data_IF_059311160821
#
_entry.id   IF_059311160821
#
_cell.length_a   1.000
_cell.length_b   1.000
_cell.length_c   1.000
_cell.angle_alpha   90.00
_cell.angle_beta   90.00
_cell.angle_gamma   90.00
#
_symmetry.space_group_name_H-M   'P 1'
#
loop_
_entity.id
_entity.type
_entity.pdbx_description
1 polymer ?
#
# COMPACT_ATOMS: atom_id res chain seq x y z
N UNK A 1 84.50 -1.49 7.71
CA UNK A 1 85.19 -2.52 6.50
C UNK A 1 85.43 -3.93 7.40
N UNK A 2 85.36 -5.05 6.95
CA UNK A 2 84.31 -5.31 5.82
C UNK A 2 82.98 -6.13 5.94
N UNK A 3 82.03 -7.28 5.97
CA UNK A 3 81.98 -7.42 4.95
C UNK A 3 80.66 -8.37 5.23
N UNK A 4 80.09 -8.96 4.05
CA UNK A 4 80.11 -9.72 2.60
C UNK A 4 78.91 -9.55 1.44
N UNK A 5 78.29 -10.42 0.91
CA UNK A 5 77.09 -10.45 -0.18
C UNK A 5 76.83 -11.44 -0.44
N UNK A 6 75.26 -11.83 -0.72
CA UNK A 6 75.16 -12.91 -1.58
C UNK A 6 75.28 -14.56 -1.26
N UNK A 7 74.68 -15.49 -2.10
CA UNK A 7 74.10 -15.76 -3.13
C UNK A 7 72.94 -16.38 -3.29
N UNK A 8 72.20 -16.54 -4.30
CA UNK A 8 70.60 -17.52 -4.28
C UNK A 8 70.76 -18.75 -4.82
N UNK A 9 69.84 -19.58 -4.87
CA UNK A 9 69.47 -20.78 -5.73
C UNK A 9 69.84 -22.16 -5.07
N UNK A 10 69.59 -22.99 -4.49
CA UNK A 10 68.77 -24.21 -5.66
C UNK A 10 68.17 -25.56 -4.84
N UNK A 11 67.38 -25.78 -5.89
CA UNK A 11 66.31 -27.06 -5.81
C UNK A 11 66.08 -27.61 -4.01
N UNK A 12 65.28 -28.80 -4.34
CA UNK A 12 64.16 -29.36 -5.27
C UNK A 12 62.89 -29.92 -4.88
N UNK A 13 61.79 -30.46 -5.40
CA UNK A 13 60.83 -30.36 -5.51
C UNK A 13 60.41 -31.76 -3.93
N UNK A 14 59.08 -32.14 -3.57
CA UNK A 14 58.05 -32.71 -4.40
C UNK A 14 56.34 -32.13 -3.73
N UNK A 15 55.26 -31.56 -4.59
CA UNK A 15 53.90 -32.24 -5.38
C UNK A 15 53.16 -32.34 -3.82
N UNK A 16 51.68 -32.49 -4.82
CA UNK A 16 50.21 -32.62 -3.77
C UNK A 16 49.63 -31.19 -3.52
N UNK A 17 48.63 -30.79 -3.90
CA UNK A 17 47.55 -29.90 -4.56
C UNK A 17 46.69 -29.23 -3.69
N UNK A 18 46.71 -27.62 -3.91
CA UNK A 18 46.17 -26.64 -3.38
C UNK A 18 44.87 -26.70 -3.93
N UNK A 19 43.55 -27.20 -3.12
CA UNK A 19 42.13 -27.28 -3.53
C UNK A 19 41.83 -25.26 -3.25
N UNK A 20 40.96 -24.78 -3.59
CA UNK A 20 40.86 -23.41 -3.54
C UNK A 20 41.58 -22.29 -4.79
N UNK A 21 41.29 -21.74 -6.07
CA UNK A 21 41.75 -21.05 -6.61
C UNK A 21 41.76 -19.74 -5.87
N UNK A 22 42.48 -18.68 -6.31
CA UNK A 22 42.73 -17.43 -5.42
C UNK A 22 41.28 -16.70 -5.97
N UNK A 23 40.58 -15.89 -5.51
CA UNK A 23 39.27 -14.64 -5.62
C UNK A 23 38.91 -14.05 -6.74
N UNK A 24 38.17 -13.99 -7.35
CA UNK A 24 37.83 -12.99 -8.43
C UNK A 24 36.22 -12.09 -8.07
N UNK A 25 36.34 -10.90 -7.96
CA UNK A 25 35.78 -9.74 -7.79
C UNK A 25 34.07 -10.46 -7.86
N UNK A 26 33.33 -9.12 -7.82
CA UNK A 26 31.78 -9.19 -7.25
C UNK A 26 31.20 -9.56 -8.53
N UNK A 27 31.62 -8.67 -9.92
CA UNK A 27 30.71 -8.88 -10.56
C UNK A 27 30.21 -9.97 -11.69
N UNK A 28 30.79 -11.03 -11.19
CA UNK A 28 30.96 -12.56 -11.85
C UNK A 28 29.53 -13.47 -11.21
N UNK A 29 28.69 -12.68 -10.14
CA UNK A 29 27.80 -13.52 -9.59
C UNK A 29 26.20 -13.55 -10.11
N UNK A 30 26.07 -11.56 -10.28
CA UNK A 30 25.27 -11.05 -10.86
C UNK A 30 24.51 -11.54 -12.27
N UNK A 31 25.88 -12.02 -13.17
CA UNK A 31 26.03 -12.78 -14.83
C UNK A 31 25.63 -13.78 -14.75
N UNK A 32 26.29 -14.50 -13.62
CA UNK A 32 25.23 -16.09 -13.51
C UNK A 32 24.07 -16.44 -12.78
N UNK A 33 23.08 -15.50 -11.94
CA UNK A 33 22.29 -15.10 -11.33
C UNK A 33 21.32 -14.96 -12.74
N UNK A 34 21.47 -13.90 -13.82
CA UNK A 34 20.49 -13.62 -14.68
C UNK A 34 20.49 -14.45 -15.89
N UNK A 35 21.27 -15.55 -15.87
CA UNK A 35 21.65 -16.34 -16.87
C UNK A 35 20.32 -17.66 -16.20
N UNK A 36 20.72 -17.87 -14.74
CA UNK A 36 19.87 -18.80 -14.15
C UNK A 36 18.22 -18.51 -14.18
N UNK A 37 17.81 -17.47 -14.05
CA UNK A 37 16.57 -16.84 -14.02
C UNK A 37 16.06 -16.92 -15.40
N UNK A 38 16.81 -16.85 -16.45
CA UNK A 38 16.66 -16.91 -18.01
C UNK A 38 16.61 -18.50 -18.61
N UNK A 39 16.74 -19.43 -17.59
CA UNK A 39 17.16 -21.18 -17.68
C UNK A 39 16.65 -21.34 -17.44
N UNK A 40 15.46 -21.03 -15.86
CA UNK A 40 14.63 -21.80 -15.16
C UNK A 40 13.16 -21.37 -15.66
N UNK A 41 12.88 -20.96 -16.22
CA UNK A 41 11.21 -20.50 -16.75
C UNK A 41 10.91 -21.37 -18.03
N UNK A 42 10.47 -22.62 -17.73
CA UNK A 42 9.70 -23.95 -18.43
C UNK A 42 8.07 -22.95 -18.55
N UNK A 43 6.96 -23.51 -19.32
CA UNK A 43 5.83 -23.10 -19.95
C UNK A 43 5.42 -22.31 -18.83
N UNK A 44 4.49 -21.40 -18.46
CA UNK A 44 3.98 -20.88 -17.65
C UNK A 44 2.84 -21.72 -17.64
N UNK A 45 1.86 -21.92 -16.28
CA UNK A 45 0.39 -22.41 -16.46
C UNK A 45 -0.11 -21.21 -16.69
N UNK A 46 -1.32 -21.37 -17.93
CA UNK A 46 -2.60 -20.90 -18.35
C UNK A 46 -2.78 -19.15 -18.50
N UNK A 47 -1.86 -19.26 -19.83
CA UNK A 47 -2.63 -17.59 -20.25
C UNK A 47 -4.07 -17.72 -19.99
N UNK A 48 -4.97 -16.65 -19.87
CA UNK A 48 -6.46 -16.68 -20.28
C UNK A 48 -6.42 -16.91 -21.73
N UNK A 49 -7.84 -17.00 -22.51
CA UNK A 49 -7.74 -16.91 -24.40
C UNK A 49 -8.00 -15.59 -24.96
N UNK A 50 -7.02 -14.86 -24.58
CA UNK A 50 -7.47 -13.27 -25.23
C UNK A 50 -5.99 -13.00 -25.78
N UNK A 51 -4.45 -13.97 -25.76
CA UNK A 51 -4.09 -13.70 -26.34
C UNK A 51 -3.07 -14.93 -27.22
N UNK A 52 -4.19 -15.36 -28.46
CA UNK A 52 -3.61 -15.79 -29.36
C UNK A 52 -3.35 -14.83 -30.56
N UNK A 53 -2.58 -14.99 -31.29
CA UNK A 53 -1.46 -14.00 -32.56
C UNK A 53 -2.49 -13.73 -33.33
N UNK A 54 -3.39 -12.68 -33.75
CA UNK A 54 -4.30 -12.46 -34.63
C UNK A 54 -3.41 -12.12 -36.01
N UNK A 55 -3.47 -12.39 -36.99
CA UNK A 55 -2.77 -11.65 -38.56
C UNK A 55 -2.83 -10.37 -38.53
N UNK A 56 -2.47 -10.02 -39.50
CA UNK A 56 -2.44 -8.62 -40.07
C UNK A 56 -4.10 -7.82 -40.72
N UNK A 57 -4.56 -7.74 -39.28
CA UNK A 57 -6.10 -7.50 -39.81
C UNK A 57 -7.29 -6.86 -39.09
N UNK A 58 -6.91 -6.67 -38.16
CA UNK A 58 -7.69 -5.81 -37.08
C UNK A 58 -7.20 -4.40 -36.20
N UNK A 59 -7.48 -3.54 -35.62
CA UNK A 59 -7.29 -2.50 -34.76
C UNK A 59 -7.92 -3.67 -33.52
N UNK A 60 -7.13 -3.69 -32.84
CA UNK A 60 -7.91 -4.81 -31.60
C UNK A 60 -7.50 -3.85 -29.98
N UNK A 61 -9.16 -3.09 -30.51
CA UNK A 61 -8.90 -2.11 -29.19
C UNK A 61 -8.48 -2.83 -27.66
N UNK A 62 -7.41 -2.54 -27.23
CA UNK A 62 -7.41 -3.25 -25.82
C UNK A 62 -8.17 -2.80 -25.33
N UNK A 63 -9.04 -3.60 -24.09
CA UNK A 63 -9.84 -3.40 -23.11
C UNK A 63 -9.64 -1.67 -22.33
N UNK A 64 -10.62 -0.90 -22.42
CA UNK A 64 -10.16 0.28 -21.60
C UNK A 64 -9.59 0.16 -20.08
N UNK A 65 -8.05 0.42 -19.97
CA UNK A 65 -8.27 0.82 -18.31
C UNK A 65 -9.29 2.14 -18.27
N UNK A 66 -10.28 1.22 -17.68
CA UNK A 66 -11.04 2.81 -17.36
C UNK A 66 -10.45 3.43 -16.16
N UNK A 67 -10.13 4.83 -16.75
CA UNK A 67 -9.45 6.08 -16.32
C UNK A 67 -10.54 6.48 -14.97
N UNK A 68 -9.65 5.74 -13.51
CA UNK A 68 -10.04 6.57 -12.60
C UNK A 68 -9.73 8.16 -12.39
N UNK A 69 -10.97 8.97 -12.51
CA UNK A 69 -10.66 9.81 -12.62
C UNK A 69 -10.61 11.00 -10.92
N UNK A 70 -9.55 11.59 -10.97
CA UNK A 70 -9.22 12.28 -9.95
C UNK A 70 -9.48 14.04 -10.26
N UNK A 71 -9.70 14.57 -9.18
CA UNK A 71 -10.11 16.50 -9.36
C UNK A 71 -9.03 17.05 -8.79
N UNK A 72 -8.58 17.41 -9.54
CA UNK A 72 -7.37 18.93 -9.18
C UNK A 72 -5.94 18.56 -8.40
N UNK A 73 -5.15 19.45 -7.93
CA UNK A 73 -3.76 19.15 -6.94
C UNK A 73 -4.40 18.10 -5.30
N UNK A 74 -3.29 17.18 -5.10
CA UNK A 74 -3.87 16.54 -3.96
C UNK A 74 -3.19 17.76 -2.68
N UNK A 75 -4.06 17.64 -1.80
CA UNK A 75 -4.21 18.24 -0.70
C UNK A 75 -3.37 17.57 0.44
N UNK A 76 -2.33 18.17 0.67
CA UNK A 76 -1.10 17.24 1.88
C UNK A 76 -1.24 18.34 3.34
N UNK A 77 -1.15 16.95 4.00
CA UNK A 77 -1.98 17.39 5.62
C UNK A 77 -2.72 18.26 5.89
N UNK A 78 -4.12 18.01 5.39
CA UNK A 78 -5.30 18.54 5.70
C UNK A 78 -5.86 18.93 7.10
N UNK A 79 -6.17 19.94 7.84
CA UNK A 79 -6.56 20.08 9.48
C UNK A 79 -8.19 18.85 9.21
N UNK A 80 -8.32 18.83 10.50
CA UNK A 80 -9.21 17.79 10.90
C UNK A 80 -10.12 18.25 11.49
N UNK A 81 -11.58 18.98 11.62
CA UNK A 81 -12.13 18.38 10.84
C UNK A 81 -11.86 18.92 8.92
N UNK A 82 -12.06 18.11 8.17
CA UNK A 82 -12.05 18.02 7.05
C UNK A 82 -13.10 18.52 5.76
N UNK A 83 -13.16 19.38 5.05
CA UNK A 83 -14.12 19.27 3.86
C UNK A 83 -13.62 19.57 2.66
N UNK A 84 -14.14 18.47 1.91
CA UNK A 84 -13.18 18.38 0.31
C UNK A 84 -14.74 18.78 -0.70
N UNK A 85 -14.88 19.85 -1.33
CA UNK A 85 -16.00 19.82 -2.52
C UNK A 85 -15.20 19.19 -3.47
N UNK A 86 -16.26 18.38 -3.96
CA UNK A 86 -16.15 17.46 -5.52
C UNK A 86 -17.15 18.43 -6.36
N UNK A 87 -16.05 18.71 -7.50
CA UNK A 87 -16.37 19.69 -8.38
C UNK A 87 -17.61 18.56 -9.58
N UNK A 88 -18.55 19.58 -9.64
CA UNK A 88 -20.11 18.98 -10.15
C UNK A 88 -20.74 17.53 -9.78
N UNK A 89 -19.97 17.81 -8.61
CA UNK A 89 -20.83 16.51 -7.93
C UNK A 89 -19.92 14.73 -7.94
N UNK A 90 -20.37 13.96 -7.54
CA UNK A 90 -19.65 12.17 -7.79
C UNK A 90 -20.56 12.00 -9.20
N UNK A 91 -19.42 11.81 -9.87
CA UNK A 91 -19.67 10.87 -11.16
C UNK A 91 -19.26 9.38 -11.21
N UNK A 92 -19.95 8.67 -11.62
CA UNK A 92 -19.34 7.44 -11.80
C UNK A 92 -17.85 7.32 -12.35
N UNK A 93 -16.94 6.59 -11.62
CA UNK A 93 -15.40 6.54 -12.68
C UNK A 93 -14.41 7.37 -11.25
N UNK A 94 -15.42 8.19 -11.06
CA UNK A 94 -14.51 9.49 -10.06
C UNK A 94 -14.21 8.40 -8.93
N UNK A 95 -12.46 8.83 -8.18
CA UNK A 95 -12.22 8.00 -7.20
C UNK A 95 -11.49 9.01 -6.22
N UNK A 96 -11.71 8.71 -5.24
CA UNK A 96 -11.54 10.25 -3.54
C UNK A 96 -10.40 8.94 -2.64
N UNK A 97 -9.53 9.47 -2.74
CA UNK A 97 -8.27 9.08 -1.75
C UNK A 97 -7.80 10.06 -0.74
N UNK A 98 -7.91 9.42 0.10
CA UNK A 98 -7.78 9.61 1.63
C UNK A 98 -6.16 8.68 2.65
N UNK A 99 -5.34 9.78 2.97
CA UNK A 99 -4.29 8.95 3.40
C UNK A 99 -4.35 9.91 4.81
N UNK A 100 -4.17 8.82 5.88
CA UNK A 100 -3.63 9.26 7.45
C UNK A 100 -3.65 8.48 8.54
N UNK A 101 -3.29 8.82 9.69
CA UNK A 101 -2.79 7.59 11.00
C UNK A 101 -4.19 7.42 11.57
N UNK A 102 -4.47 7.04 12.37
CA UNK A 102 -5.61 6.38 13.21
C UNK A 102 -5.01 7.01 14.57
N UNK A 103 -6.08 7.80 15.64
CA UNK A 103 -4.98 8.60 16.86
C UNK A 103 -4.84 7.24 17.93
N UNK A 104 -3.72 7.04 18.54
CA UNK A 104 -3.57 6.25 19.53
C UNK A 104 -4.51 5.80 20.28
N UNK A 105 -5.40 6.58 20.67
CA UNK A 105 -6.57 6.30 21.41
C UNK A 105 -7.91 6.62 21.11
N UNK A 106 -8.19 6.73 19.86
CA UNK A 106 -8.83 7.15 18.99
C UNK A 106 -10.51 6.19 19.55
N UNK A 107 -11.44 6.89 19.76
CA UNK A 107 -13.19 6.31 19.61
C UNK A 107 -13.38 5.75 18.07
N UNK A 108 -13.40 7.02 17.43
CA UNK A 108 -14.48 7.01 16.39
C UNK A 108 -13.95 7.87 15.03
N UNK A 109 -13.95 7.50 13.64
CA UNK A 109 -13.41 7.94 12.59
C UNK A 109 -14.89 8.18 11.94
N UNK A 110 -15.20 9.40 11.13
CA UNK A 110 -16.25 9.95 10.29
C UNK A 110 -15.48 10.19 9.08
N UNK A 111 -16.34 9.61 7.63
CA UNK A 111 -16.01 9.98 6.23
C UNK A 111 -17.52 10.01 5.66
N UNK A 112 -18.17 11.05 5.49
CA UNK A 112 -19.40 11.34 5.12
C UNK A 112 -19.03 11.58 3.40
N UNK A 113 -19.62 11.12 2.74
CA UNK A 113 -20.19 11.50 1.41
C UNK A 113 -21.70 12.27 0.93
N UNK A 114 -21.52 13.30 1.12
CA UNK A 114 -22.79 13.82 1.73
C UNK A 114 -23.08 14.55 0.20
N UNK A 115 -24.30 15.65 0.39
CA UNK A 115 -25.13 16.59 -0.60
C UNK A 115 -24.18 18.19 0.33
N UNK A 116 -23.78 18.79 0.48
CA UNK A 116 -23.02 19.93 0.90
C UNK A 116 -24.10 20.65 1.63
N UNK A 117 -25.31 20.68 1.01
CA UNK A 117 -26.27 22.37 1.47
C UNK A 117 -27.53 21.43 1.48
N UNK A 118 -27.54 20.56 1.97
CA UNK A 118 -28.37 20.09 2.76
C UNK A 118 -27.80 18.84 4.34
N UNK A 119 -28.40 17.83 5.07
CA UNK A 119 -28.18 16.84 5.72
C UNK A 119 -27.95 15.72 5.32
N UNK A 120 -28.34 15.15 4.07
CA UNK A 120 -27.96 13.78 3.26
C UNK A 120 -26.67 13.54 2.76
N UNK A 121 -26.60 12.66 3.66
CA UNK A 121 -25.31 11.69 3.58
C UNK A 121 -25.58 10.51 3.03
N UNK A 122 -25.23 10.28 1.53
CA UNK A 122 -25.55 9.41 0.89
C UNK A 122 -24.62 8.18 0.97
N UNK A 123 -23.35 8.37 1.56
CA UNK A 123 -22.47 7.10 2.17
C UNK A 123 -21.67 7.66 3.59
N UNK A 124 -21.98 7.37 4.48
CA UNK A 124 -21.28 7.24 5.95
C UNK A 124 -20.62 6.27 6.06
N UNK A 125 -19.15 6.41 6.37
CA UNK A 125 -18.61 5.29 7.32
C UNK A 125 -17.79 5.81 8.10
N UNK A 126 -18.15 4.88 9.47
CA UNK A 126 -17.73 5.23 10.80
C UNK A 126 -17.18 3.86 11.15
N UNK A 127 -15.58 3.98 11.53
CA UNK A 127 -15.13 2.89 11.77
C UNK A 127 -15.15 3.45 13.66
N UNK A 128 -15.70 1.83 13.89
CA UNK A 128 -16.02 2.51 15.43
C UNK A 128 -14.71 1.61 16.38
N UNK A 129 -13.59 2.46 16.77
CA UNK A 129 -12.47 1.81 17.16
C UNK A 129 -12.11 0.99 18.37
N UNK A 130 -12.91 1.07 19.28
CA UNK A 130 -13.29 0.42 20.63
C UNK A 130 -13.82 -0.94 20.02
N UNK A 131 -14.89 -1.05 18.89
CA UNK A 131 -15.98 -2.08 18.85
C UNK A 131 -15.17 -2.89 17.89
N UNK A 132 -13.93 -2.34 17.08
CA UNK A 132 -13.09 -3.21 16.07
C UNK A 132 -14.40 -3.06 14.53
N UNK A 133 -15.38 -2.54 14.71
CA UNK A 133 -16.42 -2.15 13.39
C UNK A 133 -15.99 -1.00 12.91
N UNK A 134 -16.58 -1.43 11.05
CA UNK A 134 -16.54 -0.59 10.58
C UNK A 134 -18.04 -0.71 10.17
N UNK A 135 -18.61 0.65 10.17
CA UNK A 135 -20.15 0.73 10.29
C UNK A 135 -20.26 1.23 8.75
N UNK A 136 -21.36 1.15 8.29
CA UNK A 136 -21.57 1.97 6.78
C UNK A 136 -23.71 2.43 6.55
N UNK A 137 -23.70 3.25 6.22
CA UNK A 137 -24.98 3.80 6.21
C UNK A 137 -25.45 4.90 5.43
N UNK A 138 -26.81 5.23 5.38
CA UNK A 138 -27.14 6.07 4.35
C UNK A 138 -27.83 7.51 5.73
N UNK A 139 -27.81 8.20 5.39
CA UNK A 139 -28.70 9.33 6.50
C UNK A 139 -29.76 10.35 5.28
N UNK A 140 -30.98 9.97 5.43
CA UNK A 140 -32.09 10.44 4.31
C UNK A 140 -33.08 10.73 5.52
N UNK A 141 -33.68 12.42 4.79
CA UNK A 141 -34.83 13.02 5.43
C UNK A 141 -35.29 12.92 7.07
N UNK A 142 -34.01 13.37 7.62
CA UNK A 142 -33.42 13.38 9.60
C UNK A 142 -33.73 12.26 9.68
N UNK A 143 -33.59 11.08 9.17
CA UNK A 143 -32.93 9.50 9.45
C UNK A 143 -31.75 8.57 9.12
N UNK A 144 -31.35 7.69 10.40
CA UNK A 144 -30.67 7.04 9.68
C UNK A 144 -31.21 5.52 8.63
N UNK A 145 -30.66 5.06 7.92
CA UNK A 145 -31.11 3.44 7.42
C UNK A 145 -30.75 2.29 8.01
N UNK A 146 -30.48 1.50 7.46
CA UNK A 146 -29.56 0.12 8.26
C UNK A 146 -28.76 -0.29 8.14
N UNK A 147 -27.97 -0.62 9.24
CA UNK A 147 -26.56 -0.01 9.48
C UNK A 147 -25.98 -1.28 8.45
N UNK A 148 -24.68 -1.54 8.23
CA UNK A 148 -24.02 -2.56 7.25
C UNK A 148 -22.66 -2.54 7.74
N UNK A 149 -22.42 -3.54 8.36
CA UNK A 149 -20.94 -4.23 9.28
C UNK A 149 -19.94 -5.04 8.80
N UNK A 150 -20.59 -5.79 7.98
CA UNK A 150 -19.83 -7.16 7.39
C UNK A 150 -18.18 -6.09 6.33
N UNK A 151 -17.58 -6.70 6.64
CA UNK A 151 -15.95 -6.31 6.01
C UNK A 151 -15.25 -7.49 5.98
N UNK A 152 -13.95 -7.69 5.28
CA UNK A 152 -13.07 -8.72 4.72
C UNK A 152 -11.56 -8.33 5.70
N UNK A 153 -11.09 -7.20 5.97
CA UNK A 153 -10.33 -7.61 7.58
C UNK A 153 -10.68 -5.83 7.58
N UNK A 154 -10.37 -5.37 8.84
CA UNK A 154 -9.94 -3.79 9.51
C UNK A 154 -8.90 -3.62 9.10
N UNK A 155 -9.14 -2.67 8.46
CA UNK A 155 -7.62 -1.66 7.98
C UNK A 155 -7.45 -0.52 9.53
N UNK A 156 -8.55 -0.09 10.09
CA UNK A 156 -8.40 0.75 10.86
C UNK A 156 -8.31 0.55 12.01
N UNK A 157 -7.29 -0.20 12.56
CA UNK A 157 -6.66 -0.53 13.49
C UNK A 157 -5.59 1.33 14.30
N UNK A 158 -5.55 0.97 15.73
CA UNK A 158 -4.58 2.22 16.18
C UNK A 158 -3.45 2.00 15.86
N UNK A 159 -2.54 2.81 15.53
CA UNK A 159 -0.92 2.64 15.35
C UNK A 159 -0.37 1.82 15.31
N UNK A 160 0.14 1.00 14.70
CA UNK A 160 0.35 -0.73 14.49
C UNK A 160 1.33 -0.34 15.53
N UNK A 161 1.17 -1.69 16.55
CA UNK A 161 2.26 -1.77 17.52
C UNK A 161 3.82 -1.85 17.05
N UNK A 162 4.19 -1.10 17.25
CA UNK A 162 6.01 -1.16 17.95
C UNK A 162 6.14 -1.33 19.21
N UNK A 163 6.94 -1.57 19.86
CA UNK A 163 7.29 -1.86 21.06
C UNK A 163 8.69 -1.35 21.43
N UNK A 164 8.85 -0.12 21.04
CA UNK A 164 10.57 0.99 21.57
C UNK A 164 10.61 0.44 22.60
N UNK A 165 11.05 -0.86 23.23
CA UNK A 165 12.10 -0.90 23.83
C UNK A 165 13.65 -0.27 23.51
N UNK A 166 13.84 0.87 23.66
CA UNK A 166 15.08 1.35 24.19
C UNK A 166 15.77 0.60 25.49
N UNK A 167 16.55 -0.18 24.89
CA UNK A 167 17.47 -0.92 25.01
C UNK A 167 18.50 -0.59 25.26
N UNK A 168 18.82 0.06 26.78
CA UNK A 168 20.10 0.95 27.22
C UNK A 168 21.14 0.21 26.93
N UNK A 169 22.61 0.26 25.61
CA UNK A 169 23.76 -0.32 25.93
C UNK A 169 23.46 -1.92 25.90
N UNK A 170 23.09 -2.79 24.60
CA UNK A 170 23.09 -3.61 24.10
C UNK A 170 24.54 -4.25 23.58
N UNK A 171 25.32 -5.57 24.11
CA UNK A 171 27.18 -5.86 23.63
C UNK A 171 27.29 -5.77 22.37
N UNK A 172 28.87 -5.35 22.68
CA UNK A 172 29.58 -5.81 21.48
C UNK A 172 29.57 -6.24 20.15
N UNK A 173 28.99 -5.94 18.72
CA UNK A 173 28.94 -6.45 17.54
C UNK A 173 29.82 -7.17 17.40
N UNK A 174 30.68 -7.44 17.42
CA UNK A 174 31.62 -8.66 17.53
C UNK A 174 31.21 -10.47 18.38
N UNK A 175 29.93 -10.33 19.14
CA UNK A 175 29.52 -11.37 19.72
C UNK A 175 28.91 -12.66 18.63
N UNK A 176 29.31 -13.86 18.96
CA UNK A 176 28.92 -14.67 17.99
C UNK A 176 27.05 -14.89 18.57
N UNK A 177 27.10 -14.54 19.79
CA UNK A 177 25.39 -14.32 19.86
C UNK A 177 24.82 -13.29 18.77
N UNK A 178 24.81 -12.65 17.75
CA UNK A 178 24.21 -11.74 17.08
C UNK A 178 23.61 -12.01 16.17
N UNK A 179 21.91 -12.28 16.13
CA UNK A 179 21.31 -12.70 15.13
C UNK A 179 20.56 -11.32 15.22
N UNK A 180 20.41 -11.24 13.82
CA UNK A 180 19.90 -9.92 13.25
C UNK A 180 18.24 -10.06 13.06
N UNK A 181 18.36 -9.06 14.55
CA UNK A 181 16.24 -8.78 14.27
C UNK A 181 16.36 -8.28 12.85
N UNK A 182 15.12 -8.64 12.51
CA UNK A 182 14.53 -7.97 11.36
C UNK A 182 14.11 -6.60 11.50
N UNK A 183 14.18 -5.77 10.77
CA UNK A 183 14.02 -4.33 10.79
C UNK A 183 13.03 -3.64 10.45
N UNK A 184 11.46 -4.57 11.48
CA UNK A 184 10.06 -4.04 11.28
C UNK A 184 10.48 -2.55 11.13
N UNK A 185 10.29 -1.94 9.66
CA UNK A 185 10.27 -0.56 9.39
C UNK A 185 9.59 0.01 11.05
N UNK A 186 9.87 1.70 11.57
CA UNK A 186 9.27 1.96 12.84
C UNK A 186 8.26 3.25 11.92
N UNK A 187 7.25 3.03 11.05
CA UNK A 187 6.57 3.83 10.29
C UNK A 187 5.13 2.42 10.29
N UNK A 188 3.74 3.09 10.93
CA UNK A 188 2.83 3.02 11.05
C UNK A 188 2.49 3.38 9.84
N UNK A 189 2.31 2.83 8.50
CA UNK A 189 1.86 3.34 7.10
C UNK A 189 0.77 3.61 7.37
N UNK A 190 0.49 5.13 6.68
CA UNK A 190 -1.11 5.77 7.04
C UNK A 190 -1.85 4.72 6.01
N UNK A 191 -2.67 5.00 6.90
CA UNK A 191 -3.93 3.86 6.10
C UNK A 191 -4.40 4.58 4.86
N UNK A 192 -4.44 4.11 3.79
CA UNK A 192 -4.69 4.48 2.21
C UNK A 192 -6.13 4.07 2.03
N UNK A 193 -7.20 4.64 2.29
CA UNK A 193 -8.52 4.37 1.80
C UNK A 193 -8.36 4.95 0.44
N UNK A 194 -9.47 4.49 -0.55
CA UNK A 194 -9.92 4.58 -1.68
C UNK A 194 -10.75 4.36 -1.90
N UNK A 195 -11.82 5.42 -2.05
CA UNK A 195 -13.44 4.99 -2.46
C UNK A 195 -13.54 5.12 -3.67
N UNK A 196 -14.14 4.49 -4.48
CA UNK A 196 -14.55 4.44 -5.82
C UNK A 196 -16.65 4.76 -6.36
N UNK A 197 -16.52 5.62 -7.14
CA UNK A 197 -17.88 5.88 -7.45
C UNK A 197 -18.01 5.05 -8.00
N UNK A 198 -19.19 3.94 -8.34
CA UNK A 198 -19.14 3.42 -9.27
C UNK A 198 -21.02 4.29 -9.95
N UNK A 199 -21.58 2.85 -10.78
CA UNK A 199 -22.80 3.60 -11.35
C UNK A 199 -24.17 2.68 -10.17
N UNK A 200 -23.57 2.00 -9.47
CA UNK A 200 -24.80 1.32 -8.94
C UNK A 200 -24.33 1.36 -7.37
N UNK A 201 -22.75 1.00 -6.95
CA UNK A 201 -22.21 1.39 -5.99
C UNK A 201 -21.43 1.74 -5.43
N UNK A 202 -20.45 2.62 -4.29
CA UNK A 202 -19.59 2.59 -4.20
C UNK A 202 -18.77 1.16 -3.64
N UNK A 203 -17.45 1.30 -4.15
CA UNK A 203 -16.40 0.57 -4.10
C UNK A 203 -15.20 0.93 -3.37
N UNK A 204 -15.19 0.56 -1.97
CA UNK A 204 -14.06 1.09 -0.67
C UNK A 204 -13.00 -0.11 -0.81
N UNK A 205 -11.48 0.63 -0.67
CA UNK A 205 -10.72 -0.26 -0.81
C UNK A 205 -9.68 0.19 0.48
N UNK A 206 -8.91 0.09 0.66
CA UNK A 206 -8.10 -0.16 2.03
C UNK A 206 -6.31 -0.75 1.67
N UNK A 207 -5.72 0.03 1.50
CA UNK A 207 -4.26 -0.45 1.05
C UNK A 207 -3.75 -0.94 -0.08
N UNK A 208 -4.64 -0.93 -0.65
CA UNK A 208 -4.89 -1.43 -1.96
C UNK A 208 -5.56 -2.65 -1.69
N UNK A 209 -6.33 -3.43 -0.91
CA UNK A 209 -6.90 -4.71 -1.19
C UNK A 209 -8.48 -4.05 -0.99
N UNK A 210 -9.46 -4.81 -1.00
CA UNK A 210 -10.97 -4.34 -1.70
C UNK A 210 -11.47 -4.51 -0.01
N UNK A 211 -11.87 -3.90 0.57
CA UNK A 211 -12.75 -3.79 1.64
C UNK A 211 -14.31 -4.19 1.89
N UNK A 212 -14.97 -3.13 1.54
CA UNK A 212 -16.51 -3.49 0.82
C UNK A 212 -16.80 -3.15 -0.38
N UNK A 213 -17.99 -3.08 -0.54
CA UNK A 213 -18.72 -2.82 -1.64
C UNK A 213 -19.89 -2.06 -0.67
N UNK A 214 -21.27 -0.67 -1.16
CA UNK A 214 -22.20 0.03 -0.54
C UNK A 214 -23.10 0.28 -1.97
N UNK A 215 -24.14 -0.08 -1.55
CA UNK A 215 -25.28 -0.43 -2.65
C UNK A 215 -25.58 1.09 -3.00
N UNK A 216 -25.87 2.00 -3.65
CA UNK A 216 -26.11 3.44 -3.79
C UNK A 216 -27.54 3.42 -3.43
N UNK A 217 -28.38 3.57 -1.98
CA UNK A 217 -29.31 4.16 -1.37
C UNK A 217 -29.91 5.27 -2.20
N UNK A 218 -29.19 6.46 -2.24
CA UNK A 218 -29.48 7.40 -2.67
C UNK A 218 -29.25 7.73 -4.36
N UNK A 219 -30.14 7.62 -4.94
CA UNK A 219 -30.11 7.71 -6.45
C UNK A 219 -29.66 8.53 -7.12
N UNK A 220 -29.79 9.81 -6.76
CA UNK A 220 -29.25 10.84 -7.33
C UNK A 220 -27.89 11.48 -6.80
N UNK A 221 -26.69 10.34 -6.57
CA UNK A 221 -25.73 10.41 -6.35
C UNK A 221 -25.17 11.50 -6.99
N UNK A 222 -25.57 12.43 -7.69
CA UNK A 222 -24.81 13.34 -8.74
C UNK A 222 -25.01 14.28 -7.35
N UNK A 223 -25.65 14.33 -6.74
CA UNK A 223 -26.00 15.57 -5.99
C UNK A 223 -25.18 15.69 -4.98
N UNK A 224 -24.65 14.55 -4.47
CA UNK A 224 -23.19 14.27 -3.48
C UNK A 224 -21.73 15.49 -3.87
N UNK A 225 -21.87 16.16 -3.29
CA UNK A 225 -20.79 17.35 -4.05
C UNK A 225 -19.70 17.58 -2.73
N UNK A 226 -19.38 16.85 -1.40
CA UNK A 226 -18.92 17.13 -0.30
C UNK A 226 -18.05 15.45 0.00
N UNK A 227 -17.23 15.72 0.48
CA UNK A 227 -16.56 14.63 1.51
C UNK A 227 -15.98 15.40 2.72
N UNK A 228 -16.65 14.98 3.96
CA UNK A 228 -16.30 15.36 5.14
C UNK A 228 -15.76 14.32 5.90
N UNK A 229 -14.99 14.61 6.55
CA UNK A 229 -13.59 14.10 7.49
C UNK A 229 -13.94 14.12 8.97
N UNK A 230 -14.30 13.44 9.62
CA UNK A 230 -14.44 13.82 11.59
C UNK A 230 -13.76 12.91 12.02
N UNK A 231 -13.32 13.17 13.22
CA UNK A 231 -12.89 12.21 14.58
C UNK A 231 -11.08 11.99 14.89
N UNK A 232 -10.83 11.00 15.18
CA UNK A 232 -9.61 10.58 16.07
C UNK A 232 -8.54 10.15 14.41
N UNK A 233 -8.50 10.53 13.77
CA UNK A 233 -7.27 10.62 12.76
C UNK A 233 -6.39 11.64 12.58
N UNK A 234 -5.12 11.91 12.12
CA UNK A 234 -4.95 12.99 11.43
C UNK A 234 -4.43 12.85 10.13
N UNK A 235 -5.04 13.22 9.27
CA UNK A 235 -4.63 13.39 7.83
C UNK A 235 -3.45 13.78 7.22
N UNK A 236 -2.60 13.53 6.25
CA UNK A 236 -1.65 13.34 5.78
C UNK A 236 -1.70 13.79 4.12
N UNK A 237 -2.96 13.27 3.44
CA UNK A 237 -3.07 13.60 2.18
C UNK A 237 -4.78 12.93 1.60
N UNK A 238 -4.99 14.35 0.67
CA UNK A 238 -6.59 13.59 0.24
C UNK A 238 -6.34 14.11 -0.96
N UNK A 239 -6.87 13.52 -1.87
CA UNK A 239 -7.10 13.92 -3.60
C UNK A 239 -8.61 13.34 -3.63
N UNK A 240 -9.39 14.10 -4.31
CA UNK A 240 -10.42 14.10 -4.51
C UNK A 240 -11.04 13.53 -5.93
#
# INVERSE_FOLDING_TARGET
MPFYSLPADSYDNPSVPSKYPLGRGPGHRIRKWLREWREAEGPFPYLPPSLILQGPGTPQEKPPQELLTMEGPPIFNPPVPFWGRIQNGLTARKTIVIKGLVNQRGSSIIINFKEADSENVALHINPRLSDGVVVRNTFMDGKWGKEEKTITFNPFTWGQYFDVSLGAWGPDPASPSYQPFLLTLPFSLPLQLSVRCGHDRFKVFANGQHLFDYAHRFSNFHKVNMVEIKGDLSLSYVQI
#
